data_IF_877333025118
#
_entry.id   IF_877333025118
#
_cell.length_a   1.000
_cell.length_b   1.000
_cell.length_c   1.000
_cell.angle_alpha   90.00
_cell.angle_beta   90.00
_cell.angle_gamma   90.00
#
_symmetry.space_group_name_H-M   'P 1'
#
loop_
_entity.id
_entity.type
_entity.pdbx_description
1 polymer ?
#
# COMPACT_ATOMS: atom_id res chain seq x y z
N UNK A 1 -0.94 -0.01 9.68
CA UNK A 1 -0.06 -0.76 9.05
C UNK A 1 0.26 0.27 7.96
N UNK A 2 1.65 0.21 7.21
CA UNK A 2 1.97 0.99 5.91
C UNK A 2 2.53 -0.28 5.26
N UNK A 3 2.22 -0.14 3.82
CA UNK A 3 2.83 -1.38 2.66
C UNK A 3 3.16 -0.68 1.90
N UNK A 4 4.54 -0.92 1.65
CA UNK A 4 5.93 -0.36 0.64
C UNK A 4 5.99 1.32 1.62
N UNK A 5 6.31 0.87 2.98
CA UNK A 5 6.73 1.83 3.41
C UNK A 5 7.95 2.72 3.26
N UNK A 6 8.74 2.64 2.44
CA UNK A 6 9.47 3.17 1.65
C UNK A 6 10.70 3.08 2.87
N UNK A 7 11.31 4.63 3.11
CA UNK A 7 12.58 5.24 3.80
C UNK A 7 11.56 5.09 5.26
N UNK A 8 10.51 4.97 5.65
CA UNK A 8 9.71 4.90 6.60
C UNK A 8 9.10 6.35 6.97
N UNK A 9 9.16 7.39 6.02
CA UNK A 9 9.11 8.91 6.67
C UNK A 9 7.55 9.12 7.16
N UNK A 10 6.34 8.18 6.65
CA UNK A 10 4.78 8.47 7.46
C UNK A 10 4.44 7.89 8.55
N UNK A 11 5.48 6.90 8.29
CA UNK A 11 5.63 5.91 10.01
C UNK A 11 5.92 6.93 10.77
N UNK A 12 7.27 7.27 10.71
CA UNK A 12 8.25 8.32 11.98
C UNK A 12 7.05 9.62 12.04
N UNK A 13 6.22 9.75 11.24
CA UNK A 13 5.36 11.05 11.51
C UNK A 13 4.15 10.51 12.25
N UNK A 14 3.55 9.57 11.97
CA UNK A 14 2.63 8.82 13.00
C UNK A 14 3.05 8.42 14.48
N UNK A 15 4.32 7.55 14.48
CA UNK A 15 5.46 8.02 15.91
C UNK A 15 4.93 9.12 17.00
N UNK A 16 5.43 10.50 15.97
CA UNK A 16 5.39 11.48 16.33
C UNK A 16 4.04 12.47 17.01
N UNK A 17 3.42 11.87 16.06
CA UNK A 17 1.82 12.36 16.45
C UNK A 17 1.64 10.86 17.72
N UNK A 18 2.14 10.21 18.55
CA UNK A 18 1.93 9.39 19.54
C UNK A 18 0.87 7.99 19.47
N UNK A 19 0.95 7.67 18.44
CA UNK A 19 0.89 6.43 17.40
C UNK A 19 1.94 5.28 18.13
N UNK A 20 1.05 4.09 18.74
CA UNK A 20 2.63 3.25 19.25
C UNK A 20 2.41 1.93 18.16
N UNK A 21 1.41 1.72 18.20
CA UNK A 21 0.89 0.03 17.22
C UNK A 21 1.26 0.39 15.62
N UNK A 22 2.70 0.97 15.49
CA UNK A 22 2.85 0.92 14.32
C UNK A 22 3.91 -0.02 13.19
N UNK A 23 3.52 -0.48 12.00
CA UNK A 23 4.37 -1.51 11.63
C UNK A 23 4.43 -1.08 9.57
N UNK A 24 5.49 -1.07 9.49
CA UNK A 24 5.59 -1.34 8.14
C UNK A 24 6.11 -2.63 7.40
N UNK A 25 5.82 -2.77 6.17
CA UNK A 25 6.82 -3.67 5.34
C UNK A 25 7.13 -3.08 3.96
N UNK A 26 8.01 -3.86 3.50
CA UNK A 26 8.58 -3.29 2.37
C UNK A 26 9.78 -4.44 1.76
N UNK A 27 9.44 -4.39 0.46
CA UNK A 27 10.43 -5.12 -0.34
C UNK A 27 11.73 -5.08 -0.66
N UNK A 28 12.24 -3.64 -0.15
CA UNK A 28 13.59 -3.41 -0.75
C UNK A 28 14.23 -3.44 0.73
N UNK A 29 15.75 -4.35 0.98
CA UNK A 29 16.33 -4.44 2.00
C UNK A 29 16.63 -3.01 2.26
N UNK A 30 17.26 -1.36 1.36
CA UNK A 30 17.68 -0.36 1.56
C UNK A 30 16.78 0.39 2.54
N UNK A 31 15.03 0.13 2.32
CA UNK A 31 14.10 0.94 3.09
C UNK A 31 14.65 0.30 4.27
N UNK A 32 14.26 -1.33 4.59
CA UNK A 32 14.50 -1.71 5.85
C UNK A 32 15.47 -1.69 7.14
N UNK A 33 16.72 -1.41 6.44
CA UNK A 33 17.83 -0.98 6.73
C UNK A 33 17.55 0.50 6.92
N UNK A 34 17.40 1.07 6.49
CA UNK A 34 17.04 2.61 6.93
C UNK A 34 16.10 3.41 7.85
N UNK A 35 14.71 2.22 7.88
CA UNK A 35 14.03 2.08 9.16
C UNK A 35 14.60 1.56 10.28
N UNK A 36 15.01 0.29 10.37
CA UNK A 36 15.52 0.05 11.73
C UNK A 36 16.74 1.02 12.00
N UNK A 37 17.19 1.83 11.38
CA UNK A 37 18.11 2.65 11.76
C UNK A 37 17.31 4.07 12.70
N UNK A 38 16.44 3.95 12.53
CA UNK A 38 14.94 4.87 12.81
C UNK A 38 14.55 4.54 13.91
N UNK A 39 14.63 3.45 14.32
CA UNK A 39 14.11 2.47 15.77
C UNK A 39 12.48 2.22 14.99
N UNK A 40 12.38 2.04 13.75
CA UNK A 40 10.70 2.33 12.95
C UNK A 40 10.72 0.37 13.16
N UNK A 41 9.74 0.44 13.55
CA UNK A 41 9.50 -1.77 13.49
C UNK A 41 9.05 -1.79 11.87
N UNK A 42 9.51 -2.55 11.22
CA UNK A 42 9.72 -2.83 9.77
C UNK A 42 9.57 -4.36 9.47
N UNK A 43 9.01 -5.08 8.61
CA UNK A 43 8.94 -6.31 8.08
C UNK A 43 9.81 -6.56 6.86
N UNK A 44 11.15 -6.85 6.43
CA UNK A 44 10.99 -7.47 5.41
C UNK A 44 10.11 -8.41 4.64
N UNK A 45 9.76 -8.10 3.42
CA UNK A 45 8.67 -9.28 2.44
C UNK A 45 9.48 -9.67 1.57
N UNK A 46 9.15 -10.97 0.87
CA UNK A 46 9.40 -10.92 -0.87
C UNK A 46 8.27 -10.53 -1.31
N UNK A 47 6.95 -10.71 -0.94
CA UNK A 47 5.57 -10.13 -1.62
C UNK A 47 4.27 -9.61 -0.72
N UNK A 48 3.78 -9.29 -1.11
CA UNK A 48 2.72 -8.77 -0.13
C UNK A 48 1.83 -10.23 0.18
N UNK A 49 1.17 -10.87 -0.88
CA UNK A 49 0.68 -12.00 -0.48
C UNK A 49 1.32 -13.05 0.07
N UNK A 50 2.34 -13.99 0.17
CA UNK A 50 2.96 -14.37 0.89
C UNK A 50 3.38 -14.07 2.86
N UNK A 51 3.49 -12.30 2.80
CA UNK A 51 3.04 -11.63 3.92
C UNK A 51 1.92 -11.95 4.61
N UNK A 52 1.17 -11.61 3.79
CA UNK A 52 -1.02 -11.91 4.18
C UNK A 52 -1.17 -12.96 4.59
N UNK A 53 -0.63 -14.00 4.01
CA UNK A 53 -1.33 -15.39 3.73
C UNK A 53 -0.59 -15.71 5.31
N UNK A 54 0.80 -15.45 5.78
CA UNK A 54 1.04 -15.64 7.07
C UNK A 54 0.51 -14.86 8.18
N UNK A 55 0.09 -14.06 8.10
CA UNK A 55 -0.22 -12.96 8.77
C UNK A 55 -0.86 -13.45 10.04
N UNK A 56 -1.07 -13.13 11.14
CA UNK A 56 -2.09 -13.76 12.21
C UNK A 56 -2.33 -12.42 12.97
N UNK A 57 -1.92 -11.61 12.44
CA UNK A 57 -2.34 -9.74 12.99
C UNK A 57 -3.13 -9.20 11.87
N UNK A 58 -4.31 -8.37 12.34
CA UNK A 58 -5.24 -7.88 11.02
C UNK A 58 -5.01 -6.41 11.53
N UNK A 59 -5.41 -5.21 11.09
CA UNK A 59 -4.76 -3.97 11.17
C UNK A 59 -6.11 -3.10 10.90
N UNK A 60 -6.59 -2.34 11.86
CA UNK A 60 -7.27 -1.57 11.82
C UNK A 60 -7.55 -0.23 10.65
N UNK A 61 -6.15 -0.28 10.42
CA UNK A 61 -5.53 0.95 8.94
C UNK A 61 -4.21 0.52 8.50
N UNK A 62 -4.64 0.53 7.25
CA UNK A 62 -3.70 0.20 6.49
C UNK A 62 -3.72 1.35 5.26
N UNK A 63 -2.11 1.58 5.10
CA UNK A 63 -1.84 2.58 4.34
C UNK A 63 -1.32 1.90 3.04
N UNK A 64 -1.08 2.19 1.57
CA UNK A 64 -0.28 1.72 0.11
C UNK A 64 -0.45 3.15 -0.05
N UNK A 65 1.04 3.77 -0.18
CA UNK A 65 1.25 5.30 -1.23
C UNK A 65 2.08 4.58 -2.15
N UNK A 66 2.04 4.82 -3.54
CA UNK A 66 2.64 4.95 -4.42
C UNK A 66 3.12 3.15 -4.53
N UNK A 67 2.16 2.64 -5.16
CA UNK A 67 2.87 0.78 -4.70
C UNK A 67 1.53 -0.11 -5.70
N UNK A 68 0.52 0.54 -5.51
CA UNK A 68 -0.30 -0.02 -6.52
C UNK A 68 -0.05 -0.48 -8.30
N UNK A 69 0.33 1.34 -8.31
CA UNK A 69 1.06 1.02 -9.71
C UNK A 69 1.84 0.33 -10.57
N UNK A 70 2.60 -0.40 -9.41
CA UNK A 70 3.93 -1.01 -9.76
C UNK A 70 3.28 -2.43 -9.64
N UNK A 71 2.57 -2.90 -9.20
CA UNK A 71 1.83 -4.13 -9.26
C UNK A 71 1.82 -4.54 -10.77
N UNK A 72 1.60 -5.48 -11.16
CA UNK A 72 1.45 -6.16 -12.86
C UNK A 72 -0.20 -6.05 -12.93
N UNK A 73 -0.48 -5.52 -13.99
CA UNK A 73 -2.11 -5.01 -13.99
C UNK A 73 -2.64 -6.65 -13.75
N UNK A 74 -2.46 -7.76 -13.76
CA UNK A 74 -3.05 -9.10 -13.50
C UNK A 74 -3.27 -8.90 -12.53
N UNK A 75 -2.49 -8.75 -11.35
CA UNK A 75 -2.25 -9.25 -10.15
C UNK A 75 -2.81 -8.31 -9.02
N UNK A 76 -3.80 -6.89 -9.40
CA UNK A 76 -3.99 -5.92 -8.85
C UNK A 76 -4.77 -6.06 -7.84
N UNK A 77 -6.54 -6.70 -8.79
CA UNK A 77 -6.99 -7.27 -7.33
C UNK A 77 -7.23 -8.38 -6.91
N UNK A 78 -6.60 -9.41 -7.09
CA UNK A 78 -5.95 -10.55 -6.26
C UNK A 78 -5.25 -9.86 -5.30
N UNK A 79 -3.78 -8.79 -5.47
CA UNK A 79 -3.24 -8.48 -3.77
C UNK A 79 -4.05 -7.51 -3.18
N UNK A 80 -5.35 -6.69 -3.63
CA UNK A 80 -6.27 -6.23 -2.77
C UNK A 80 -6.97 -7.61 -2.28
N UNK A 81 -7.58 -8.37 -3.12
CA UNK A 81 -8.07 -9.13 -2.06
C UNK A 81 -7.92 -10.02 -1.11
N UNK A 82 -6.06 -9.98 -1.15
CA UNK A 82 -5.33 -10.88 0.05
C UNK A 82 -5.18 -9.24 1.35
N UNK A 83 -5.05 -8.58 0.69
CA UNK A 83 -5.09 -7.74 1.82
C UNK A 83 -6.16 -7.39 2.37
N UNK A 84 -7.50 -7.17 1.75
CA UNK A 84 -8.50 -7.60 2.65
C UNK A 84 -9.10 -8.41 3.01
N UNK A 85 -8.55 -9.47 2.55
CA UNK A 85 -9.03 -11.35 3.23
C UNK A 85 -8.42 -11.41 5.01
N UNK A 86 -6.76 -11.16 4.11
CA UNK A 86 -6.12 -11.08 5.79
C UNK A 86 -5.13 -10.63 6.40
N UNK A 87 -5.02 -9.62 6.19
CA UNK A 87 -4.65 -8.17 6.32
C UNK A 87 -5.83 -7.36 7.24
N UNK A 88 -6.73 -7.04 6.53
CA UNK A 88 -8.00 -5.99 7.20
C UNK A 88 -8.43 -6.47 8.18
N UNK A 89 -8.79 -5.44 8.94
CA UNK A 89 -9.48 -5.93 10.24
C UNK A 89 -10.81 -6.00 9.85
N UNK A 90 -12.16 -6.18 10.12
CA UNK A 90 -13.41 -6.52 9.67
C UNK A 90 -14.36 -4.86 9.60
N UNK A 91 -13.65 -3.90 10.60
CA UNK A 91 -14.43 -3.21 10.84
C UNK A 91 -12.60 -1.58 10.17
N UNK A 92 -11.77 -2.49 9.85
CA UNK A 92 -10.39 -1.80 8.96
C UNK A 92 -10.27 -0.47 8.15
N UNK A 93 -10.22 0.10 7.74
CA UNK A 93 -9.55 0.99 6.75
C UNK A 93 -8.60 0.95 6.03
N UNK A 94 -8.78 1.25 4.27
CA UNK A 94 -8.15 1.05 3.67
C UNK A 94 -7.70 2.11 3.09
N UNK A 95 -6.47 2.96 3.26
CA UNK A 95 -6.35 4.00 2.50
C UNK A 95 -5.05 3.53 1.29
N UNK A 96 -5.32 4.17 -0.27
CA UNK A 96 -4.77 3.55 -1.41
C UNK A 96 -4.65 4.81 -2.17
N UNK A 97 -3.32 5.63 -2.50
CA UNK A 97 -3.37 6.79 -3.02
C UNK A 97 -2.10 6.31 -4.13
N UNK A 98 -2.38 6.36 -5.10
CA UNK A 98 -1.71 6.35 -6.70
C UNK A 98 -1.75 7.63 -7.40
N UNK A 99 -0.77 7.92 -8.37
CA UNK A 99 -0.73 8.81 -9.46
C UNK A 99 -2.39 8.79 -10.15
N UNK A 100 -2.88 10.28 -10.08
CA UNK A 100 -3.61 10.26 -11.36
C UNK A 100 -3.56 10.57 -12.99
N UNK A 101 -4.13 9.87 -12.93
CA UNK A 101 -4.01 9.49 -14.49
C UNK A 101 -5.19 10.65 -15.66
N UNK A 102 -5.90 11.31 -14.73
CA UNK A 102 -6.96 12.01 -15.17
C UNK A 102 -6.36 13.51 -14.86
N UNK A 103 -4.90 13.46 -14.44
CA UNK A 103 -4.48 14.90 -14.60
C UNK A 103 -3.88 14.98 -15.54
N UNK A 104 -3.53 16.85 -16.17
CA UNK A 104 -2.85 16.79 -17.52
C UNK A 104 -1.25 16.35 -17.36
N UNK A 105 -0.96 16.15 -16.23
CA UNK A 105 0.01 15.52 -16.17
C UNK A 105 0.28 13.58 -16.01
N UNK A 106 -1.21 12.96 -16.32
CA UNK A 106 -0.93 11.50 -16.09
C UNK A 106 -0.20 11.18 -17.19
N UNK A 107 0.37 11.41 -18.58
CA UNK A 107 1.07 10.62 -19.21
C UNK A 107 2.71 10.90 -18.62
N UNK A 108 3.22 11.92 -18.05
CA UNK A 108 3.94 12.52 -17.74
C UNK A 108 4.18 11.39 -16.19
N UNK A 109 3.39 11.44 -15.39
CA UNK A 109 3.34 10.17 -13.84
C UNK A 109 3.82 8.59 -15.22
N UNK A 110 2.37 8.25 -15.75
CA UNK A 110 2.82 7.07 -16.24
C UNK A 110 4.61 6.65 -17.04
N UNK A 111 5.15 7.55 -17.45
CA UNK A 111 6.08 7.13 -18.59
C UNK A 111 7.77 7.65 -18.00
N UNK A 112 7.43 8.38 -16.91
CA UNK A 112 8.48 8.95 -16.35
C UNK A 112 8.99 8.38 -15.18
N UNK A 113 8.34 7.01 -14.42
CA UNK A 113 8.84 6.22 -13.64
C UNK A 113 8.54 4.91 -14.23
N UNK A 114 9.60 4.19 -15.03
CA UNK A 114 9.31 3.22 -15.83
C UNK A 114 8.74 1.53 -15.72
N UNK A 115 9.03 1.62 -13.55
CA UNK A 115 8.31 0.36 -13.08
C UNK A 115 6.83 0.81 -12.98
N UNK A 116 6.51 2.03 -13.57
CA UNK A 116 4.68 1.64 -13.12
C UNK A 116 3.45 0.71 -14.34
N UNK A 117 3.37 -0.26 -13.86
CA UNK A 117 2.26 -0.86 -14.94
C UNK A 117 0.94 -0.33 -15.34
N UNK A 118 0.41 0.34 -14.65
CA UNK A 118 -0.55 1.23 -14.70
C UNK A 118 -1.13 2.53 -13.93
N UNK A 119 -1.58 3.10 -14.05
CA UNK A 119 -2.07 4.27 -13.51
C UNK A 119 -3.44 4.14 -13.49
N UNK A 120 -4.05 5.07 -12.65
CA UNK A 120 -5.41 5.40 -12.43
C UNK A 120 -6.39 6.60 -12.51
N UNK A 121 -7.20 5.81 -12.95
CA UNK A 121 -8.21 7.48 -12.85
C UNK A 121 -9.12 6.87 -11.68
N UNK A 122 -10.08 8.30 -11.35
CA UNK A 122 -10.84 8.01 -10.61
C UNK A 122 -11.80 6.68 -10.10
N UNK A 123 -12.54 6.67 -11.34
CA UNK A 123 -13.44 5.66 -12.27
C UNK A 123 -12.89 4.17 -12.17
N UNK A 124 -11.73 3.86 -12.44
CA UNK A 124 -10.91 2.38 -12.32
C UNK A 124 -10.47 2.35 -11.38
N UNK A 125 -9.87 3.17 -10.78
CA UNK A 125 -9.80 2.74 -9.16
C UNK A 125 -10.91 2.17 -8.56
N UNK A 126 -11.49 2.85 -8.35
CA UNK A 126 -13.28 3.04 -7.62
C UNK A 126 -13.66 1.35 -8.53
N UNK A 127 -13.69 1.23 -9.68
CA UNK A 127 -14.00 -0.65 -10.02
C UNK A 127 -13.15 -1.21 -9.39
N UNK A 128 -11.44 -1.44 -9.74
CA UNK A 128 -10.84 -2.44 -9.34
C UNK A 128 -11.16 -2.28 -7.73
N UNK A 129 -11.11 -1.63 -6.77
CA UNK A 129 -11.19 -1.59 -5.30
C UNK A 129 -13.10 -2.24 -5.08
N UNK A 130 -13.76 -2.01 -5.82
CA UNK A 130 -15.34 -2.70 -6.05
C UNK A 130 -14.68 -3.99 -6.16
N UNK A 131 -14.43 -4.40 -7.47
CA UNK A 131 -14.00 -6.19 -7.66
C UNK A 131 -13.36 -6.79 -6.96
N UNK A 132 -12.29 -6.24 -5.87
CA UNK A 132 -11.78 -6.82 -4.92
C UNK A 132 -12.81 -6.83 -3.07
N UNK A 133 -13.82 -6.39 -3.58
CA UNK A 133 -14.95 -6.40 -2.42
C UNK A 133 -14.60 -5.42 -2.02
N UNK A 134 -14.57 -4.40 -1.54
CA UNK A 134 -14.64 -2.85 -1.09
C UNK A 134 -15.86 -2.58 -1.15
N UNK A 135 -16.87 -1.95 0.04
CA UNK A 135 -17.81 -1.57 -0.55
C UNK A 135 -17.87 -0.09 0.20
N UNK A 136 -17.38 0.77 0.82
CA UNK A 136 -17.44 1.90 0.99
C UNK A 136 -16.61 2.38 0.97
N UNK A 137 -16.60 3.27 -0.71
CA UNK A 137 -15.14 3.60 -1.16
C UNK A 137 -15.62 5.88 -1.61
N UNK A 138 -14.47 6.32 -1.05
CA UNK A 138 -14.84 7.56 -1.01
C UNK A 138 -13.42 8.05 -1.71
N UNK A 139 -13.04 9.33 -2.30
CA UNK A 139 -12.16 10.28 -2.66
C UNK A 139 -11.94 11.74 -2.32
#
# INVERSE_FOLDING_TARGET
>A
MDIGCGLGHFLNELRKLGYINIHGIDISDESVEACKAKGIFITKIDTIEKFAENSLIKYDFITMSHVLEHIEKINIIDTLITIKSYLLAESGSFVVMVPNAQSVTGAYWMYEDFTHTTLFTSGSIYYVLKSAGFQKISF
#
